data_IF_824193103882
#
_entry.id   IF_824193103882
#
_cell.length_a   1.000
_cell.length_b   1.000
_cell.length_c   1.000
_cell.angle_alpha   90.00
_cell.angle_beta   90.00
_cell.angle_gamma   90.00
#
_symmetry.space_group_name_H-M   'P 1'
#
loop_
_entity.id
_entity.type
_entity.pdbx_description
1 polymer ?
#
# COMPACT_ATOMS: atom_id res chain seq x y z
N UNK A 1 18.02 -20.60 5.81
CA UNK A 1 17.31 -22.07 5.27
C UNK A 1 17.35 -22.18 4.06
N UNK A 2 18.60 -23.25 3.27
CA UNK A 2 18.46 -23.27 1.99
C UNK A 2 18.23 -24.83 1.97
N UNK A 3 16.98 -24.84 0.95
CA UNK A 3 16.48 -25.94 0.37
C UNK A 3 17.71 -27.02 -0.72
N UNK A 4 17.96 -27.83 -0.13
CA UNK A 4 19.14 -28.43 -0.63
C UNK A 4 18.85 -28.85 -2.52
N UNK A 5 17.34 -28.80 -2.78
CA UNK A 5 16.92 -29.05 -4.05
C UNK A 5 16.45 -28.29 -5.03
N UNK A 6 16.45 -26.86 -4.43
CA UNK A 6 15.52 -26.02 -5.36
C UNK A 6 16.44 -25.11 -6.09
N UNK A 7 16.77 -25.04 -7.34
CA UNK A 7 17.46 -23.56 -7.63
C UNK A 7 17.51 -22.68 -7.38
N UNK A 8 18.42 -21.83 -7.24
CA UNK A 8 18.85 -20.15 -6.70
C UNK A 8 17.95 -19.41 -6.92
N UNK A 9 16.43 -18.70 -6.86
CA UNK A 9 16.19 -17.63 -7.60
C UNK A 9 16.62 -16.59 -8.34
N UNK A 10 15.90 -16.01 -9.96
CA UNK A 10 16.35 -15.80 -10.87
C UNK A 10 16.69 -14.32 -10.27
N UNK A 11 17.90 -13.37 -10.99
CA UNK A 11 18.20 -12.29 -10.35
C UNK A 11 17.22 -11.47 -10.84
N UNK A 12 16.85 -10.45 -10.50
CA UNK A 12 16.63 -9.37 -10.91
C UNK A 12 17.13 -8.54 -12.31
N UNK A 13 16.74 -8.49 -13.65
CA UNK A 13 15.01 -8.09 -14.00
C UNK A 13 14.39 -9.45 -14.37
N UNK A 14 15.40 -10.33 -14.63
CA UNK A 14 15.00 -11.61 -15.06
C UNK A 14 13.48 -12.36 -14.39
N UNK A 15 13.07 -12.25 -13.46
CA UNK A 15 12.00 -12.47 -12.54
C UNK A 15 10.99 -12.23 -12.92
N UNK A 16 10.93 -10.39 -13.37
CA UNK A 16 10.10 -9.45 -14.35
C UNK A 16 9.79 -9.84 -15.67
N UNK A 17 10.88 -10.76 -16.47
CA UNK A 17 10.64 -11.21 -17.33
C UNK A 17 10.21 -12.24 -17.69
N UNK A 18 10.25 -13.35 -16.40
CA UNK A 18 9.44 -14.79 -16.95
C UNK A 18 7.67 -14.37 -16.53
N UNK A 19 7.57 -13.53 -15.68
CA UNK A 19 6.20 -13.07 -15.38
C UNK A 19 5.20 -12.05 -15.69
N UNK A 20 6.53 -11.56 -17.20
CA UNK A 20 5.31 -10.18 -17.50
C UNK A 20 4.36 -10.26 -18.63
N UNK A 21 4.25 -11.76 -19.42
CA UNK A 21 2.81 -11.69 -20.11
C UNK A 21 1.53 -12.30 -18.98
N UNK A 22 1.98 -12.84 -17.56
CA UNK A 22 0.87 -12.87 -16.29
C UNK A 22 0.47 -11.54 -15.98
N UNK A 23 1.44 -10.84 -15.59
CA UNK A 23 1.30 -9.85 -15.38
C UNK A 23 0.36 -8.75 -15.98
N UNK A 24 0.04 -8.84 -17.12
CA UNK A 24 -0.52 -7.53 -18.38
C UNK A 24 -1.75 -8.45 -18.21
N UNK A 25 -2.15 -10.15 -18.17
CA UNK A 25 -2.81 -10.28 -18.02
C UNK A 25 -4.01 -10.24 -17.17
N UNK A 26 -3.35 -10.35 -16.11
CA UNK A 26 -3.85 -9.73 -14.33
C UNK A 26 -4.77 -8.76 -14.62
N UNK A 27 -3.65 -7.77 -15.43
CA UNK A 27 -4.08 -5.99 -15.05
C UNK A 27 -5.43 -6.16 -16.22
N UNK A 28 -5.61 -7.01 -17.31
CA UNK A 28 -6.55 -7.04 -18.50
C UNK A 28 -7.45 -7.90 -17.64
N UNK A 29 -7.78 -9.00 -16.92
CA UNK A 29 -8.96 -9.66 -16.10
C UNK A 29 -8.79 -9.17 -14.90
N UNK A 30 -8.56 -7.91 -14.58
CA UNK A 30 -8.52 -7.82 -13.23
C UNK A 30 -9.61 -8.57 -12.06
N UNK A 31 -10.94 -8.19 -12.53
CA UNK A 31 -11.91 -8.93 -11.67
C UNK A 31 -11.62 -10.53 -11.75
N UNK A 32 -11.45 -11.23 -12.49
CA UNK A 32 -11.24 -12.73 -12.58
C UNK A 32 -10.06 -13.33 -11.68
N UNK A 33 -8.71 -12.04 -12.28
CA UNK A 33 -7.26 -12.55 -11.74
C UNK A 33 -7.15 -12.24 -10.44
N UNK A 34 -7.88 -11.73 -9.62
CA UNK A 34 -7.88 -10.97 -7.84
C UNK A 34 -7.07 -11.32 -7.16
N UNK A 35 -6.92 -12.99 -6.93
CA UNK A 35 -6.28 -14.07 -6.61
C UNK A 35 -4.98 -14.23 -6.31
N UNK A 36 -4.08 -13.42 -7.77
CA UNK A 36 -2.66 -13.33 -8.56
C UNK A 36 -2.50 -11.89 -8.88
N UNK A 37 -3.34 -11.20 -8.31
CA UNK A 37 -3.50 -9.70 -8.30
C UNK A 37 -2.33 -8.81 -7.48
N UNK A 38 -1.34 -8.68 -7.59
CA UNK A 38 -0.31 -8.09 -7.06
C UNK A 38 -1.01 -5.88 -7.04
N UNK A 39 -1.24 -6.01 -5.39
CA UNK A 39 -1.79 -5.08 -5.44
C UNK A 39 -1.38 -4.32 -3.99
N UNK A 40 0.30 -3.27 -4.59
CA UNK A 40 1.06 -2.53 -3.79
C UNK A 40 0.51 -1.54 -3.07
N UNK A 41 0.92 -1.81 -1.61
CA UNK A 41 -0.17 -0.94 -0.61
C UNK A 41 1.50 -0.15 0.40
N UNK A 42 1.26 1.15 1.01
CA UNK A 42 1.63 0.95 2.28
C UNK A 42 0.82 0.53 3.86
N UNK A 43 1.92 0.56 4.95
CA UNK A 43 2.03 0.35 5.78
C UNK A 43 0.23 0.73 6.49
N UNK A 44 -0.09 2.25 6.31
CA UNK A 44 -1.29 2.94 6.41
C UNK A 44 -2.74 2.23 6.33
N UNK A 45 -2.57 1.25 5.47
CA UNK A 45 -3.85 0.56 4.71
C UNK A 45 -4.35 0.34 5.43
N UNK A 46 -3.96 -0.06 6.68
CA UNK A 46 -4.69 -0.76 8.02
C UNK A 46 -5.44 -0.33 8.65
N UNK A 47 -5.23 1.23 8.30
CA UNK A 47 -6.15 2.14 8.89
C UNK A 47 -7.15 3.02 8.15
N UNK A 48 -7.46 1.98 6.73
CA UNK A 48 -8.31 2.33 6.06
C UNK A 48 -9.56 1.87 5.80
N UNK A 49 -11.02 2.38 6.64
CA UNK A 49 -11.58 1.44 6.60
C UNK A 49 -13.15 1.87 5.50
N UNK A 50 -13.08 3.04 4.73
CA UNK A 50 -14.56 3.65 3.88
C UNK A 50 -13.38 3.89 2.61
N UNK A 51 -14.18 3.98 1.48
CA UNK A 51 -13.88 4.85 0.27
C UNK A 51 -14.48 6.08 0.18
N UNK A 52 -13.12 7.17 0.41
CA UNK A 52 -13.92 8.96 0.16
C UNK A 52 -13.16 8.85 -1.13
N UNK A 53 -13.78 10.30 -1.06
CA UNK A 53 -13.42 11.07 -2.40
C UNK A 53 -12.26 12.01 -1.76
N UNK A 54 -11.44 12.23 -2.69
CA UNK A 54 -9.71 13.07 -2.44
C UNK A 54 -10.06 14.39 -1.69
N UNK A 55 -11.50 15.30 -1.93
CA UNK A 55 -11.64 16.47 -1.43
C UNK A 55 -11.71 16.32 0.22
N UNK A 56 -12.60 15.22 0.37
CA UNK A 56 -13.17 14.98 1.70
C UNK A 56 -11.73 14.07 2.66
N UNK A 57 -11.15 13.41 2.17
CA UNK A 57 -9.68 13.34 2.54
C UNK A 57 -8.63 14.28 2.46
N UNK A 58 -8.02 15.40 1.65
CA UNK A 58 -7.72 16.21 1.66
C UNK A 58 -8.42 17.74 2.86
N UNK A 59 -9.30 17.74 3.07
CA UNK A 59 -10.16 18.37 3.85
C UNK A 59 -10.16 17.86 5.28
N UNK A 60 -10.16 16.08 5.46
CA UNK A 60 -9.54 15.58 7.04
C UNK A 60 -8.05 15.98 7.30
N UNK A 61 -7.77 16.23 6.68
CA UNK A 61 -5.93 15.45 6.90
C UNK A 61 -5.66 17.78 7.46
N UNK A 62 -6.14 18.31 7.18
CA UNK A 62 -5.78 19.75 6.66
C UNK A 62 -6.36 20.19 8.74
N UNK A 63 -8.07 19.52 8.56
CA UNK A 63 -8.50 20.05 10.37
C UNK A 63 -8.20 18.51 10.78
N UNK A 64 -7.71 17.73 10.84
CA UNK A 64 -7.19 16.85 12.22
C UNK A 64 -5.40 17.17 12.24
N UNK A 65 -4.85 18.05 11.42
CA UNK A 65 -3.69 18.46 11.67
C UNK A 65 -4.01 19.59 12.13
N UNK A 66 -4.65 20.73 12.11
CA UNK A 66 -5.12 21.48 12.97
C UNK A 66 -5.52 21.27 14.96
N UNK A 67 -6.10 20.42 14.78
CA UNK A 67 -7.00 19.79 16.05
C UNK A 67 -5.36 19.56 16.41
N UNK A 68 -4.28 18.61 16.03
CA UNK A 68 -3.28 17.85 16.36
C UNK A 68 -2.47 18.98 17.47
N UNK A 69 -2.28 20.03 16.16
CA UNK A 69 -1.47 21.09 16.66
C UNK A 69 -1.49 21.80 17.98
N UNK A 70 -3.21 22.38 18.00
CA UNK A 70 -3.61 23.00 19.27
C UNK A 70 -3.38 21.97 20.53
N UNK A 71 -3.57 20.54 20.52
CA UNK A 71 -3.93 19.71 21.49
C UNK A 71 -2.47 19.45 21.72
N UNK A 72 -1.51 20.18 21.25
CA UNK A 72 0.34 19.74 21.70
C UNK A 72 0.26 21.15 22.40
N UNK A 73 0.07 21.82 21.60
CA UNK A 73 0.38 23.60 21.83
C UNK A 73 -0.53 23.47 23.85
N UNK A 74 -1.19 23.21 23.61
CA UNK A 74 -2.40 22.93 25.26
C UNK A 74 -1.73 22.05 26.41
N UNK A 75 -1.08 20.72 25.97
CA UNK A 75 -0.38 19.86 26.90
C UNK A 75 0.97 20.49 27.13
N UNK A 76 1.48 21.41 26.11
CA UNK A 76 3.05 21.46 26.43
C UNK A 76 2.84 23.05 27.48
N UNK A 77 1.43 23.43 27.57
CA UNK A 77 1.71 24.99 27.90
C UNK A 77 0.62 24.61 29.56
N UNK A 78 0.57 23.06 30.00
CA UNK A 78 0.31 22.72 31.52
C UNK A 78 1.62 21.62 32.24
N UNK A 79 2.82 22.24 31.49
CA UNK A 79 4.14 21.72 31.92
C UNK A 79 4.60 22.92 32.21
#
# INVERSE_FOLDING_TARGET
MKFLSAPDPLGMPLQGMVTADAVQRVHRYAEQAQEVAFNPVGQVVGQLNEVRSCRDVIYSLVEEYLEATERIAQLNAEV
#
